data_IF_928446884853
#
_entry.id   IF_928446884853
#
_cell.length_a   1.000
_cell.length_b   1.000
_cell.length_c   1.000
_cell.angle_alpha   90.00
_cell.angle_beta   90.00
_cell.angle_gamma   90.00
#
_symmetry.space_group_name_H-M   'P 1'
#
loop_
_entity.id
_entity.type
_entity.pdbx_description
1 polymer ?
#
# COMPACT_ATOMS: atom_id res chain seq x y z
N UNK A 1 -17.05 21.59 7.90
CA UNK A 1 -15.92 20.32 7.33
C UNK A 1 -16.15 19.08 8.67
N UNK A 2 -16.83 18.33 8.09
CA UNK A 2 -16.38 16.80 8.93
C UNK A 2 -14.85 15.99 8.71
N UNK A 3 -14.91 15.28 9.96
CA UNK A 3 -13.59 14.49 9.69
C UNK A 3 -13.90 13.44 9.87
N UNK A 4 -13.71 12.31 8.92
CA UNK A 4 -14.12 10.90 8.98
C UNK A 4 -12.75 9.99 9.01
N UNK A 5 -12.65 9.10 9.82
CA UNK A 5 -11.48 8.11 10.53
C UNK A 5 -11.55 6.70 10.30
N UNK A 6 -11.01 6.49 9.48
CA UNK A 6 -10.99 4.70 8.49
C UNK A 6 -9.73 3.99 9.39
N UNK A 7 -10.28 3.68 10.15
CA UNK A 7 -9.41 2.42 10.93
C UNK A 7 -9.78 1.06 11.68
N UNK A 8 -9.59 0.13 11.38
CA UNK A 8 -8.14 -0.50 10.54
C UNK A 8 -8.42 -0.07 9.12
N UNK A 9 -7.77 -0.56 8.18
CA UNK A 9 -8.25 -1.03 6.91
C UNK A 9 -9.40 -2.19 7.12
N UNK A 10 -9.97 -2.62 6.05
CA UNK A 10 -10.79 -3.55 5.57
C UNK A 10 -10.40 -5.02 4.68
N UNK A 11 -9.25 -4.47 4.27
CA UNK A 11 -8.70 -5.52 3.75
C UNK A 11 -7.19 -5.05 3.54
N UNK A 12 -6.26 -5.77 3.75
CA UNK A 12 -4.77 -5.52 3.89
C UNK A 12 -3.82 -7.05 3.81
N UNK A 13 -2.86 -6.26 3.21
CA UNK A 13 -1.78 -7.48 3.30
C UNK A 13 -0.29 -6.99 2.01
N UNK A 14 0.68 -8.13 2.26
CA UNK A 14 1.73 -7.68 1.71
C UNK A 14 1.67 -8.67 0.58
N UNK A 15 2.98 -8.35 -0.47
CA UNK A 15 3.23 -9.15 -1.52
C UNK A 15 4.91 -8.86 -2.05
N UNK A 16 5.25 -10.07 -2.47
CA UNK A 16 6.97 -10.31 -2.43
C UNK A 16 7.24 -10.81 -3.80
N UNK A 17 8.05 -10.51 -4.50
CA UNK A 17 8.07 -10.89 -5.82
C UNK A 17 9.19 -12.06 -5.89
N UNK A 18 10.11 -12.16 -4.74
CA UNK A 18 10.71 -13.39 -4.40
C UNK A 18 9.87 -14.78 -4.13
N UNK A 19 8.29 -14.69 -3.56
CA UNK A 19 7.99 -15.32 -3.78
C UNK A 19 6.46 -15.51 -4.36
N UNK A 20 6.35 -15.43 -5.33
CA UNK A 20 5.21 -14.34 -6.35
C UNK A 20 4.10 -15.21 -6.10
N UNK A 21 3.74 -16.31 -5.67
CA UNK A 21 2.92 -17.32 -6.28
C UNK A 21 2.55 -17.29 -3.93
N UNK A 22 2.79 -16.62 -3.44
CA UNK A 22 2.86 -16.87 -1.87
C UNK A 22 1.50 -15.74 -1.46
N UNK A 23 0.87 -16.35 -0.83
CA UNK A 23 -0.34 -14.82 0.26
C UNK A 23 0.24 -14.93 1.53
N UNK A 24 0.17 -13.62 1.55
CA UNK A 24 0.65 -12.80 2.95
C UNK A 24 -0.18 -11.94 3.36
N UNK A 25 -1.75 -12.39 3.02
CA UNK A 25 -2.76 -11.46 4.17
C UNK A 25 -2.91 -11.86 5.19
N UNK A 26 -2.25 -12.67 5.47
CA UNK A 26 -2.22 -12.45 7.35
C UNK A 26 -0.83 -12.25 7.75
N UNK A 27 -0.13 -11.70 7.11
CA UNK A 27 1.11 -10.78 7.68
C UNK A 27 0.46 -9.51 8.68
N UNK A 28 1.08 -9.40 9.84
CA UNK A 28 0.84 -8.13 10.44
C UNK A 28 1.80 -6.86 10.76
N UNK A 29 2.91 -7.00 9.44
CA UNK A 29 3.57 -6.08 9.29
C UNK A 29 3.49 -5.15 6.88
N UNK A 30 2.94 -3.50 7.31
CA UNK A 30 3.30 -3.47 5.93
C UNK A 30 4.69 -3.80 5.22
N UNK A 31 4.88 -3.86 4.52
CA UNK A 31 6.39 -4.31 4.54
C UNK A 31 6.39 -3.45 2.90
N UNK A 32 7.49 -2.72 2.57
CA UNK A 32 8.00 -2.01 0.99
C UNK A 32 8.82 -2.50 1.04
N UNK A 33 9.61 -2.47 0.01
CA UNK A 33 11.03 -2.52 -0.59
C UNK A 33 11.13 -2.62 -1.95
N UNK A 34 11.93 -1.46 -2.54
CA UNK A 34 11.90 -1.20 -3.86
C UNK A 34 13.04 -2.36 -4.19
N UNK A 35 12.58 -2.93 -5.85
CA UNK A 35 13.59 -3.69 -6.18
C UNK A 35 15.11 -2.96 -6.41
N UNK A 36 15.89 -3.33 -6.21
CA UNK A 36 17.69 -3.24 -6.89
C UNK A 36 17.55 -4.51 -7.94
N UNK A 37 16.39 -5.66 -8.08
CA UNK A 37 16.66 -6.72 -9.60
C UNK A 37 14.64 -7.16 -9.12
N UNK A 38 14.49 -7.01 -10.31
CA UNK A 38 12.96 -7.81 -10.76
C UNK A 38 12.30 -8.68 -10.04
N UNK A 39 13.40 -9.20 -8.76
CA UNK A 39 12.65 -10.45 -8.23
C UNK A 39 12.56 -9.94 -6.67
N UNK A 40 13.25 -8.91 -6.19
CA UNK A 40 13.37 -8.49 -4.96
C UNK A 40 12.17 -7.55 -4.45
N UNK A 41 11.36 -7.15 -4.90
CA UNK A 41 9.81 -6.22 -5.16
C UNK A 41 9.55 -6.58 -3.98
N UNK A 42 9.34 -5.89 -2.79
CA UNK A 42 7.93 -5.78 -1.53
C UNK A 42 7.22 -4.79 -1.78
N UNK A 43 6.08 -4.82 -1.93
CA UNK A 43 4.41 -3.97 -1.50
C UNK A 43 3.37 -4.19 -0.51
N UNK A 44 2.74 -3.67 -0.19
CA UNK A 44 1.64 -3.61 0.53
C UNK A 44 0.16 -3.03 0.44
N UNK A 45 -0.76 -3.60 -0.06
CA UNK A 45 -1.54 -2.80 -0.52
C UNK A 45 -2.68 -2.91 1.05
N UNK A 46 -4.07 -1.55 1.10
CA UNK A 46 -4.74 -1.60 2.00
C UNK A 46 -5.80 -0.96 1.22
N UNK A 47 -6.93 -1.72 1.76
CA UNK A 47 -8.74 -0.96 1.44
C UNK A 47 -9.18 -0.64 2.48
N UNK A 48 -9.93 0.47 2.55
CA UNK A 48 -10.65 1.14 3.70
C UNK A 48 -12.17 1.27 2.95
N UNK A 49 -12.80 0.29 4.24
CA UNK A 49 -14.54 0.65 4.07
C UNK A 49 -14.71 2.43 3.93
N UNK A 50 -15.46 2.79 2.77
CA UNK A 50 -16.04 3.91 2.84
C UNK A 50 -17.25 4.49 2.69
N UNK A 51 -18.05 3.42 3.03
CA UNK A 51 -19.36 3.44 2.54
C UNK A 51 -20.38 4.36 3.11
N UNK A 52 -19.97 4.76 4.58
CA UNK A 52 -20.65 5.38 5.58
C UNK A 52 -20.17 7.64 4.86
N UNK A 53 -19.35 7.37 4.22
CA UNK A 53 -19.15 9.02 3.42
C UNK A 53 -20.30 9.55 2.75
N UNK A 54 -21.14 10.25 3.04
CA UNK A 54 -22.04 10.72 2.35
C UNK A 54 -21.55 10.99 0.37
N UNK A 55 -22.64 10.56 -0.38
CA UNK A 55 -22.43 10.54 -1.80
C UNK A 55 -22.70 11.63 -2.47
N UNK A 56 -21.59 12.30 -3.05
CA UNK A 56 -21.50 13.90 -3.97
C UNK A 56 -20.89 14.24 -2.78
N UNK A 57 -20.36 13.83 -1.84
CA UNK A 57 -19.52 15.21 -1.06
C UNK A 57 -17.68 15.28 -1.25
N UNK A 58 -18.02 16.58 -2.02
CA UNK A 58 -16.39 16.67 -1.97
C UNK A 58 -15.43 16.56 -1.35
N UNK A 59 -14.15 15.85 -1.26
CA UNK A 59 -13.43 15.31 -0.55
C UNK A 59 -12.43 16.70 -0.60
N UNK A 60 -12.53 17.45 0.38
CA UNK A 60 -11.21 18.71 0.82
C UNK A 60 -9.76 18.19 1.09
N UNK A 61 -9.29 17.20 1.88
CA UNK A 61 -8.07 16.60 2.06
C UNK A 61 -8.62 15.33 2.51
N UNK A 62 -7.81 14.59 2.11
CA UNK A 62 -7.20 12.85 2.36
C UNK A 62 -5.94 12.70 2.77
N UNK A 63 -5.86 11.65 4.12
CA UNK A 63 -4.40 11.49 4.47
C UNK A 63 -4.24 10.40 4.64
N UNK A 64 -3.09 9.41 4.34
CA UNK A 64 -2.75 8.19 4.56
C UNK A 64 -2.27 8.39 5.92
N UNK A 65 -2.30 7.67 6.93
CA UNK A 65 -1.02 7.28 8.01
C UNK A 65 -0.69 6.12 8.44
N UNK A 66 0.59 6.07 8.39
CA UNK A 66 1.26 4.88 9.25
C UNK A 66 2.57 5.09 9.32
N UNK A 67 2.45 3.69 10.66
CA UNK A 67 3.06 4.20 11.64
C UNK A 67 4.72 3.50 11.45
N UNK A 68 5.80 3.85 11.05
CA UNK A 68 7.32 3.07 10.86
C UNK A 68 7.80 2.55 12.46
N UNK A 69 8.23 1.23 12.40
CA UNK A 69 8.78 1.21 13.60
C UNK A 69 9.62 -0.17 13.39
N UNK A 70 9.67 -0.45 12.20
CA UNK A 70 10.70 -1.53 11.67
C UNK A 70 11.87 -1.62 10.70
N UNK A 71 12.76 -1.94 10.05
CA UNK A 71 13.03 -2.12 9.02
C UNK A 71 14.33 -2.88 8.91
N UNK A 72 14.67 -3.73 8.13
CA UNK A 72 15.51 -5.03 8.21
C UNK A 72 17.09 -4.41 8.00
N UNK A 73 17.69 -4.60 9.07
CA UNK A 73 19.15 -3.69 9.51
C UNK A 73 19.96 -4.55 8.48
N UNK A 74 20.27 -5.45 8.29
CA UNK A 74 21.17 -5.65 6.76
C UNK A 74 21.39 -5.38 5.43
N UNK A 75 19.74 -4.34 5.37
CA UNK A 75 19.84 -3.37 3.82
C UNK A 75 19.72 -2.65 4.28
N UNK A 76 20.32 -1.81 5.56
CA UNK A 76 20.73 -0.38 5.75
C UNK A 76 19.63 0.13 6.40
N UNK A 77 20.22 1.49 6.77
CA UNK A 77 18.70 2.60 7.47
C UNK A 77 18.33 3.17 6.52
N UNK A 78 16.63 2.86 6.06
CA UNK A 78 16.13 3.54 5.56
C UNK A 78 15.67 4.91 5.83
N UNK A 79 16.42 5.73 6.36
CA UNK A 79 16.19 7.29 6.88
C UNK A 79 16.17 7.56 5.60
N UNK A 80 15.25 8.79 5.23
CA UNK A 80 15.35 9.68 4.05
C UNK A 80 14.92 8.92 3.23
N UNK A 81 14.62 7.95 2.87
CA UNK A 81 14.31 7.12 1.36
C UNK A 81 12.51 7.51 1.62
N UNK A 82 12.07 7.65 0.24
CA UNK A 82 11.07 7.93 -0.18
C UNK A 82 10.08 6.50 0.01
N UNK A 83 8.77 6.69 0.47
CA UNK A 83 8.19 5.49 0.62
C UNK A 83 6.57 5.90 0.00
N UNK A 84 6.21 5.28 -1.54
CA UNK A 84 5.38 5.91 -2.04
C UNK A 84 3.85 5.17 -1.76
N UNK A 85 2.56 5.84 -1.84
CA UNK A 85 1.42 5.56 -1.75
C UNK A 85 0.73 5.41 -3.30
N UNK A 86 0.06 4.88 -3.83
CA UNK A 86 -1.01 4.54 -4.89
C UNK A 86 -2.26 4.23 -4.52
N UNK A 87 -2.64 4.73 -6.36
CA UNK A 87 -4.07 4.61 -6.17
C UNK A 87 -4.22 3.07 -6.70
N UNK A 88 -4.57 2.13 -6.07
CA UNK A 88 -5.07 0.60 -6.74
C UNK A 88 -6.19 0.61 -7.47
N UNK A 89 -5.94 0.31 -9.04
CA UNK A 89 -7.83 0.60 -9.94
C UNK A 89 -8.06 -1.42 -9.87
N UNK A 90 -7.21 -2.02 -9.36
CA UNK A 90 -8.42 -2.87 -9.04
C UNK A 90 -9.56 -3.33 -7.64
N UNK A 91 -10.48 -3.38 -7.84
CA UNK A 91 -11.42 -3.06 -6.29
C UNK A 91 -11.60 -4.33 -5.84
N UNK A 92 -11.29 -5.37 -6.95
CA UNK A 92 -12.13 -6.80 -6.80
C UNK A 92 -11.22 -7.85 -6.57
N UNK A 93 -9.90 -7.40 -5.82
CA UNK A 93 -8.87 -8.20 -5.11
C UNK A 93 -9.09 -8.75 -3.86
N UNK A 94 -9.00 -10.01 -3.65
CA UNK A 94 -9.12 -10.97 -2.40
C UNK A 94 -8.31 -11.24 -1.59
N UNK A 95 -8.15 -10.33 -0.35
CA UNK A 95 -7.07 -10.59 0.37
C UNK A 95 -6.22 -11.93 0.87
N UNK A 96 -7.17 -13.01 0.73
CA UNK A 96 -7.49 -14.54 1.46
C UNK A 96 -6.21 -15.24 -0.19
N UNK A 97 -6.36 -14.33 -1.13
CA UNK A 97 -5.55 -14.88 -2.50
C UNK A 97 -4.89 -14.37 -3.39
N UNK A 98 -4.46 -13.00 -3.25
CA UNK A 98 -3.75 -12.39 -4.09
C UNK A 98 -2.39 -12.69 -3.73
N UNK A 99 -1.52 -12.66 -4.94
CA UNK A 99 0.05 -12.79 -4.48
C UNK A 99 0.62 -11.59 -5.24
N UNK A 100 2.14 -12.04 -5.50
CA UNK A 100 2.39 -11.06 -6.54
C UNK A 100 2.31 -10.83 -8.48
N UNK A 101 1.13 -11.85 -8.52
CA UNK A 101 0.93 -12.43 -9.87
C UNK A 101 -0.30 -12.44 -9.83
N UNK A 102 -1.36 -12.39 -9.18
CA UNK A 102 -3.10 -12.39 -9.20
C UNK A 102 -3.55 -11.69 -8.10
N UNK A 103 -4.58 -11.11 -8.62
CA UNK A 103 -5.07 -9.96 -7.61
C UNK A 103 -6.28 -11.34 -6.64
N UNK A 104 -6.92 -12.02 -7.52
CA UNK A 104 -7.89 -13.16 -6.82
C UNK A 104 -7.56 -14.60 -7.57
N UNK A 105 -8.35 -15.89 -7.50
CA UNK A 105 -7.93 -17.24 -7.98
C UNK A 105 -8.47 -16.75 -9.64
N UNK A 106 -7.26 -17.14 -10.49
CA UNK A 106 -7.69 -17.38 -11.88
C UNK A 106 -8.20 -16.08 -12.34
N UNK A 107 -7.20 -14.72 -11.67
CA UNK A 107 -7.07 -13.61 -12.18
C UNK A 107 -5.81 -12.57 -12.30
N UNK A 108 -4.75 -12.52 -13.33
CA UNK A 108 -3.60 -11.76 -13.26
C UNK A 108 -3.77 -10.51 -12.75
N UNK A 109 -2.76 -10.05 -12.33
CA UNK A 109 -2.32 -8.55 -12.51
C UNK A 109 -2.10 -7.83 -13.85
N UNK A 110 -2.36 -6.91 -14.23
CA UNK A 110 -1.77 -6.57 -15.65
C UNK A 110 -0.42 -6.56 -15.94
N UNK A 111 0.38 -5.59 -14.62
CA UNK A 111 1.40 -5.53 -14.55
C UNK A 111 1.53 -6.69 -13.38
N UNK A 112 2.58 -7.63 -13.03
CA UNK A 112 2.87 -8.28 -11.61
C UNK A 112 3.24 -7.37 -10.70
N UNK A 113 3.17 -7.87 -9.38
CA UNK A 113 3.09 -6.68 -8.37
C UNK A 113 2.29 -5.40 -8.10
N UNK A 114 0.50 -5.58 -8.89
CA UNK A 114 -0.26 -4.92 -8.38
C UNK A 114 -0.56 -3.83 -9.34
N UNK A 115 -2.00 -3.85 -9.92
CA UNK A 115 -2.22 -2.50 -10.85
C UNK A 115 -2.86 -1.53 -10.17
N UNK A 116 -1.94 -0.30 -10.16
CA UNK A 116 -1.88 0.80 -9.49
C UNK A 116 -1.83 2.10 -10.68
N UNK A 117 -2.12 3.34 -10.61
CA UNK A 117 -2.10 4.53 -10.65
C UNK A 117 -0.86 5.47 -10.82
N UNK A 118 0.07 5.69 -11.76
CA UNK A 118 0.85 5.81 -11.70
C UNK A 118 1.33 7.39 -12.73
N UNK A 119 -0.24 7.61 -13.32
CA UNK A 119 0.00 8.68 -13.99
C UNK A 119 -1.06 10.10 -13.48
N UNK A 120 -0.90 10.96 -12.99
CA UNK A 120 -2.27 11.97 -12.93
C UNK A 120 -3.48 11.73 -11.98
N UNK A 121 -3.23 12.03 -10.64
CA UNK A 121 -1.97 12.02 -9.65
C UNK A 121 -0.96 10.59 -9.98
N UNK A 122 0.34 10.94 -9.69
CA UNK A 122 1.15 9.45 -9.52
C UNK A 122 1.56 9.37 -8.25
N UNK A 123 0.40 9.24 -7.51
CA UNK A 123 0.60 9.22 -6.20
C UNK A 123 0.86 10.33 -4.94
N UNK A 124 1.76 10.05 -4.17
CA UNK A 124 2.53 10.64 -3.08
C UNK A 124 3.42 10.17 -2.14
N UNK A 125 4.54 11.01 -2.00
CA UNK A 125 5.35 9.98 -0.77
C UNK A 125 5.35 10.72 0.56
N UNK A 126 6.00 9.82 1.50
CA UNK A 126 6.41 10.31 2.61
C UNK A 126 7.65 10.15 3.02
N UNK A 127 9.00 10.95 3.65
CA UNK A 127 10.47 10.70 3.86
C UNK A 127 10.24 9.69 5.16
N UNK A 128 10.95 8.92 4.92
CA UNK A 128 11.20 7.90 6.49
C UNK A 128 11.95 8.48 7.60
N UNK A 129 11.14 8.98 8.21
CA UNK A 129 12.09 9.68 10.00
C UNK A 129 13.18 9.11 10.48
N UNK A 130 13.62 9.66 11.43
CA UNK A 130 14.99 9.77 11.96
C UNK A 130 14.90 8.38 12.87
N UNK A 131 13.98 8.18 13.32
CA UNK A 131 13.63 7.26 14.45
C UNK A 131 12.48 6.99 14.29
N UNK A 132 11.51 5.80 14.59
CA UNK A 132 10.16 5.28 14.75
C UNK A 132 9.02 6.31 14.98
N UNK A 133 8.24 6.38 14.18
CA UNK A 133 7.37 7.61 13.78
C UNK A 133 6.22 7.49 12.54
N UNK A 134 5.27 8.24 12.85
CA UNK A 134 4.25 8.80 12.00
C UNK A 134 4.86 8.97 11.02
N UNK A 135 4.64 8.40 9.80
CA UNK A 135 4.41 8.88 8.09
C UNK A 135 2.79 9.11 7.94
N UNK A 136 3.16 10.42 6.84
CA UNK A 136 1.94 10.55 5.83
C UNK A 136 1.73 10.90 4.49
N UNK A 137 0.88 11.02 4.20
CA UNK A 137 0.70 10.90 2.49
C UNK A 137 -0.58 11.57 2.19
N UNK A 138 -0.67 12.57 1.36
CA UNK A 138 -1.29 12.96 0.43
C UNK A 138 -2.11 12.27 -0.47
N UNK A 139 -3.69 11.47 0.21
CA UNK A 139 -3.90 10.69 -0.65
C UNK A 139 -5.40 10.98 -1.64
N UNK A 140 -5.42 12.44 -1.30
CA UNK A 140 -6.49 13.43 -2.21
C UNK A 140 -6.29 12.67 -3.80
N UNK A 141 -7.08 11.99 -4.60
CA UNK A 141 -7.58 11.74 -5.72
C UNK A 141 -8.22 12.74 -6.48
#
# INVERSE_FOLDING_TARGET
MTLYTKQPSAKDGRMNSGEPDTNFGSEIRFLTHSPCSPTSGQRSILEFDISDLPAGGVISTAKLKLYYHWYYAPLGDPVGRHIWAYKLTRTDWVESEFTWNIYKTGSNWTITGGDFVTINPDGDFSDVPPGYGWMEWDIKA
#
